data_IF_058874045388
#
_entry.id   IF_058874045388
#
_cell.length_a   1.000
_cell.length_b   1.000
_cell.length_c   1.000
_cell.angle_alpha   90.00
_cell.angle_beta   90.00
_cell.angle_gamma   90.00
#
_symmetry.space_group_name_H-M   'P 1'
#
loop_
_entity.id
_entity.type
_entity.pdbx_description
1 polymer ?
#
# COMPACT_ATOMS: atom_id res chain seq x y z
N UNK A 1 7.72 0.29 11.25
CA UNK A 1 7.06 0.26 10.05
C UNK A 1 5.73 1.53 10.37
N UNK A 2 5.73 3.08 10.01
CA UNK A 2 4.91 3.57 10.41
C UNK A 2 4.29 4.12 9.20
N UNK A 3 2.60 4.07 9.09
CA UNK A 3 2.18 4.61 7.72
C UNK A 3 1.64 5.80 7.94
N UNK A 4 2.08 6.89 7.11
CA UNK A 4 2.25 8.02 7.54
C UNK A 4 0.41 8.73 6.85
N UNK A 5 0.71 8.35 5.21
CA UNK A 5 -0.44 8.68 4.74
C UNK A 5 -1.05 7.75 3.44
N UNK A 6 -2.35 7.35 3.41
CA UNK A 6 -3.08 7.15 2.60
C UNK A 6 -3.04 7.41 1.11
N UNK A 7 -3.52 7.12 0.45
CA UNK A 7 -4.11 7.67 -1.09
C UNK A 7 -4.99 6.54 -1.59
N UNK A 8 -6.14 6.70 -1.76
CA UNK A 8 -7.07 5.58 -2.26
C UNK A 8 -8.20 6.42 -3.57
N UNK A 9 -7.90 5.48 -4.66
CA UNK A 9 -9.45 6.20 -5.51
C UNK A 9 -9.05 5.02 -6.48
N UNK A 10 -10.79 5.00 -7.11
CA UNK A 10 -11.22 3.88 -7.65
C UNK A 10 -11.42 2.44 -7.25
N UNK A 11 -11.90 2.89 -5.66
CA UNK A 11 -12.16 1.60 -4.74
C UNK A 11 -12.89 0.71 -4.14
N UNK A 12 -14.23 0.18 -4.57
CA UNK A 12 -14.88 -0.22 -3.80
C UNK A 12 -16.24 1.40 -3.71
N UNK A 13 -16.33 1.39 -2.60
CA UNK A 13 -17.13 2.86 -2.69
C UNK A 13 -16.18 4.33 -2.97
N UNK A 14 -14.83 4.44 -2.67
CA UNK A 14 -14.09 5.33 -3.12
C UNK A 14 -13.86 6.10 -5.17
N UNK A 15 -15.11 6.61 -4.96
CA UNK A 15 -14.86 7.35 -6.43
C UNK A 15 -14.11 7.66 -6.95
N UNK A 16 -13.51 8.89 -6.05
CA UNK A 16 -12.99 10.12 -6.05
C UNK A 16 -11.66 9.62 -5.24
N UNK A 17 -10.48 10.27 -5.22
CA UNK A 17 -9.20 9.98 -4.72
C UNK A 17 -9.57 10.69 -3.58
N UNK A 18 -9.12 9.98 -2.75
CA UNK A 18 -9.35 10.29 -0.88
C UNK A 18 -8.09 9.79 -0.35
N UNK A 19 -7.44 10.78 0.33
CA UNK A 19 -6.26 11.21 1.49
C UNK A 19 -6.63 11.00 2.79
N UNK A 20 -6.16 10.02 3.32
CA UNK A 20 -6.03 10.01 4.51
C UNK A 20 -4.68 10.07 5.27
N UNK A 21 -4.59 10.81 6.41
CA UNK A 21 -3.32 11.20 7.25
C UNK A 21 -3.15 10.23 8.54
N UNK A 22 -2.68 9.74 8.80
CA UNK A 22 -2.24 9.08 10.13
C UNK A 22 -1.58 10.13 10.87
N UNK A 23 -1.99 10.31 12.28
CA UNK A 23 -1.50 10.28 13.59
C UNK A 23 -0.44 9.74 14.40
N UNK A 24 0.71 10.18 15.18
CA UNK A 24 1.11 9.47 15.69
C UNK A 24 0.45 8.99 17.31
N UNK A 25 0.85 7.26 16.75
CA UNK A 25 -0.25 6.59 18.01
C UNK A 25 -1.39 5.82 17.68
N UNK A 26 -2.32 6.15 18.01
CA UNK A 26 -3.33 5.68 17.98
C UNK A 26 -4.62 6.28 16.92
N UNK A 27 -4.93 5.36 16.10
CA UNK A 27 -5.91 6.32 14.85
C UNK A 27 -7.33 5.13 14.78
N UNK A 28 -8.25 5.64 15.24
CA UNK A 28 -9.42 5.33 15.21
C UNK A 28 -10.27 6.00 13.93
N UNK A 29 -10.58 4.59 13.09
CA UNK A 29 -11.26 4.99 11.83
C UNK A 29 -13.09 4.78 12.22
N UNK A 30 -13.88 5.87 12.22
CA UNK A 30 -15.11 5.79 12.93
C UNK A 30 -15.74 6.34 11.51
N UNK A 31 -17.28 5.75 11.42
CA UNK A 31 -18.16 6.34 10.11
C UNK A 31 -19.30 5.42 10.07
N UNK A 32 -20.31 5.18 9.12
CA UNK A 32 -21.56 4.68 9.38
C UNK A 32 -21.40 3.35 8.33
N UNK A 33 -22.16 2.55 8.65
CA UNK A 33 -22.23 0.82 7.48
C UNK A 33 -22.09 1.77 6.34
N UNK A 34 -21.16 0.32 5.53
CA UNK A 34 -20.47 0.94 3.92
C UNK A 34 -19.97 2.08 3.68
N UNK A 35 -19.59 3.28 4.62
CA UNK A 35 -18.71 4.13 4.40
C UNK A 35 -17.18 3.82 4.28
N UNK A 36 -16.72 2.86 3.59
CA UNK A 36 -15.62 2.32 3.13
C UNK A 36 -14.34 1.87 4.38
N UNK A 37 -14.59 1.95 5.59
CA UNK A 37 -13.58 1.47 6.58
C UNK A 37 -13.43 0.06 6.14
N UNK A 38 -13.74 -1.20 6.04
CA UNK A 38 -13.26 -1.84 5.14
C UNK A 38 -12.25 -1.97 4.32
N UNK A 39 -13.24 -1.07 3.16
CA UNK A 39 -12.68 -0.80 2.49
C UNK A 39 -10.90 -0.06 1.91
N UNK A 40 -10.42 0.35 3.04
CA UNK A 40 -9.54 1.11 3.25
C UNK A 40 -8.47 0.10 4.24
N UNK A 41 -9.00 -0.44 4.88
CA UNK A 41 -8.70 -1.55 5.47
C UNK A 41 -7.72 -2.58 4.49
N UNK A 42 -8.67 -3.36 3.74
CA UNK A 42 -8.45 -4.07 2.66
C UNK A 42 -7.48 -3.65 1.55
N UNK A 43 -7.50 -2.07 0.98
CA UNK A 43 -6.39 -1.63 0.50
C UNK A 43 -5.30 -1.63 1.02
N UNK A 44 -5.14 -1.11 2.48
CA UNK A 44 -3.92 -1.24 3.16
C UNK A 44 -3.25 -2.38 2.83
N UNK A 45 -3.70 -3.45 3.53
CA UNK A 45 -3.51 -5.28 3.16
C UNK A 45 -2.82 -5.82 1.91
N UNK A 46 -3.11 -5.19 1.02
CA UNK A 46 -2.97 -5.65 -0.93
C UNK A 46 -2.00 -4.80 -0.81
N UNK A 47 -1.81 -3.52 -0.52
CA UNK A 47 -0.90 -2.66 -1.11
C UNK A 47 0.71 -3.39 -0.49
N UNK A 48 0.09 -3.51 0.87
CA UNK A 48 1.75 -4.06 1.57
C UNK A 48 2.03 -5.50 1.09
N UNK A 49 1.36 -6.01 1.02
CA UNK A 49 1.42 -7.55 0.06
C UNK A 49 2.00 -7.24 -1.40
N UNK A 50 1.79 -6.63 -2.22
CA UNK A 50 2.50 -6.50 -3.54
C UNK A 50 3.59 -5.55 -3.80
N UNK A 51 3.60 -4.69 -2.59
CA UNK A 51 5.24 -4.16 -2.15
C UNK A 51 5.90 -4.86 -1.56
N UNK A 52 5.63 -6.07 -0.83
CA UNK A 52 6.29 -7.12 -0.11
C UNK A 52 6.97 -7.86 -1.68
N UNK A 53 5.77 -8.43 -2.47
CA UNK A 53 6.27 -8.79 -3.51
C UNK A 53 7.23 -8.59 -4.58
N UNK A 54 6.81 -7.05 -4.81
CA UNK A 54 7.52 -6.05 -5.81
C UNK A 54 9.36 -6.05 -5.35
N UNK A 55 9.46 -6.13 -3.79
CA UNK A 55 10.61 -5.80 -3.35
C UNK A 55 11.41 -7.25 -3.68
N UNK A 56 10.36 -8.24 -3.55
CA UNK A 56 11.45 -9.58 -3.59
C UNK A 56 11.91 -9.89 -5.09
N UNK A 57 11.36 -9.76 -6.20
CA UNK A 57 11.62 -9.44 -7.29
C UNK A 57 12.67 -8.16 -7.62
N UNK A 58 12.59 -7.61 -7.03
CA UNK A 58 13.58 -6.73 -8.10
C UNK A 58 14.45 -6.95 -7.17
N UNK A 59 14.86 -7.51 -6.08
CA UNK A 59 15.92 -8.20 -5.95
C UNK A 59 16.52 -9.09 -6.31
N UNK A 60 15.26 -10.19 -6.96
CA UNK A 60 16.04 -11.10 -7.88
C UNK A 60 16.58 -10.95 -9.02
N UNK A 61 16.20 -9.87 -9.87
CA UNK A 61 16.66 -9.36 -11.03
C UNK A 61 17.84 -8.48 -11.10
N UNK A 62 17.76 -7.83 -9.75
CA UNK A 62 19.37 -7.33 -9.31
C UNK A 62 20.50 -7.93 -9.15
N UNK A 63 20.39 -9.10 -8.45
CA UNK A 63 20.97 -10.42 -8.36
C UNK A 63 22.32 -10.80 -10.08
N UNK A 64 21.14 -10.77 -11.24
CA UNK A 64 20.57 -11.28 -12.14
C UNK A 64 22.19 -10.66 -13.73
N UNK A 65 22.17 -9.57 -13.44
CA UNK A 65 22.47 -8.60 -14.52
C UNK A 65 23.97 -8.22 -13.64
N UNK A 66 23.91 -9.04 -11.88
CA UNK A 66 26.14 -8.68 -11.65
C UNK A 66 26.37 -9.45 -12.82
N UNK A 67 26.64 -10.27 -13.67
CA UNK A 67 27.41 -11.17 -14.04
C UNK A 67 27.38 -11.11 -15.41
N UNK A 68 26.87 -9.82 -15.87
CA UNK A 68 26.90 -9.27 -17.29
C UNK A 68 27.68 -8.05 -17.35
N UNK A 69 28.51 -7.57 -16.83
CA UNK A 69 29.20 -6.64 -16.81
C UNK A 69 30.95 -7.35 -16.41
N UNK A 70 31.20 -8.36 -17.28
CA UNK A 70 32.31 -8.55 -17.82
C UNK A 70 32.72 -9.60 -19.27
N UNK A 71 32.59 -8.24 -20.29
CA UNK A 71 33.24 -8.17 -21.01
C UNK A 71 33.66 -7.29 -21.71
#
# INVERSE_FOLDING_TARGET
MRIVTVKIANHKCYRRTSTLHFNEGLNVILGTNESGKTAILGALSISKSVLFLQFRFRFKIARHTSCLHLN
#
